data_IF_100059013387
#
_entry.id   IF_100059013387
#
_cell.length_a   1.000
_cell.length_b   1.000
_cell.length_c   1.000
_cell.angle_alpha   90.00
_cell.angle_beta   90.00
_cell.angle_gamma   90.00
#
_symmetry.space_group_name_H-M   'P 1'
#
loop_
_entity.id
_entity.type
_entity.pdbx_description
1 polymer ?
#
# COMPACT_ATOMS: atom_id res chain seq x y z
N UNK A 1 -38.06 1.47 -8.92
CA UNK A 1 -37.99 1.82 -7.39
C UNK A 1 -36.91 0.96 -7.22
N UNK A 2 -37.33 -0.63 -7.03
CA UNK A 2 -36.21 -1.45 -6.01
C UNK A 2 -35.00 -1.22 -6.67
N UNK A 3 -34.19 -1.46 -7.95
CA UNK A 3 -32.98 -1.07 -8.51
C UNK A 3 -32.16 0.40 -8.29
N UNK A 4 -33.07 1.13 -7.73
CA UNK A 4 -32.40 2.59 -7.74
C UNK A 4 -31.74 2.65 -6.41
N UNK A 5 -32.78 2.07 -5.26
CA UNK A 5 -32.33 1.63 -3.76
C UNK A 5 -31.20 0.98 -3.78
N UNK A 6 -31.33 -0.23 -4.95
CA UNK A 6 -30.51 -1.46 -4.58
C UNK A 6 -29.17 -0.59 -4.77
N UNK A 7 -29.00 0.29 -6.25
CA UNK A 7 -27.68 0.98 -6.98
C UNK A 7 -27.27 2.06 -5.44
N UNK A 8 -27.85 2.48 -4.97
CA UNK A 8 -27.76 3.83 -3.82
C UNK A 8 -27.18 2.95 -2.95
N UNK A 9 -27.47 1.58 -2.33
CA UNK A 9 -26.79 0.83 -1.40
C UNK A 9 -25.76 0.62 -1.99
N UNK A 10 -25.59 0.32 -2.85
CA UNK A 10 -23.85 -0.66 -3.12
C UNK A 10 -22.91 0.67 -2.82
N UNK A 11 -23.25 1.76 -2.58
CA UNK A 11 -22.21 3.22 -3.14
C UNK A 11 -21.48 3.27 -1.91
N UNK A 12 -21.81 2.60 -0.76
CA UNK A 12 -20.81 2.95 0.75
C UNK A 12 -19.76 1.37 -0.31
N UNK A 13 -20.32 0.27 -0.05
CA UNK A 13 -19.17 -1.01 -0.80
C UNK A 13 -18.17 -0.24 -1.61
N UNK A 14 -18.85 0.47 -2.75
CA UNK A 14 -17.86 1.25 -3.55
C UNK A 14 -17.02 1.90 -3.21
N UNK A 15 -17.40 2.76 -2.26
CA UNK A 15 -16.23 3.32 -1.61
C UNK A 15 -15.55 3.38 -0.73
N UNK A 16 -15.43 2.65 0.04
CA UNK A 16 -14.73 1.63 0.12
C UNK A 16 -13.59 0.84 -0.45
N UNK A 17 -14.12 -0.08 -1.60
CA UNK A 17 -13.26 -0.23 -2.61
C UNK A 17 -12.46 0.69 -3.21
N UNK A 18 -13.06 1.89 -3.15
CA UNK A 18 -12.16 2.91 -4.34
C UNK A 18 -11.44 3.32 -3.14
N UNK A 19 -11.72 3.63 -2.10
CA UNK A 19 -10.24 4.31 -1.07
C UNK A 19 -9.46 3.69 -0.74
N UNK A 20 -9.74 2.15 -0.34
CA UNK A 20 -8.52 0.76 -0.69
C UNK A 20 -7.70 0.84 -1.90
N UNK A 21 -8.63 0.99 -3.14
CA UNK A 21 -7.10 1.39 -3.93
C UNK A 21 -6.36 2.44 -4.16
N UNK A 22 -7.25 3.53 -4.24
CA UNK A 22 -6.34 4.83 -3.92
C UNK A 22 -5.17 4.49 -2.79
N UNK A 23 -5.12 4.40 -1.64
CA UNK A 23 -4.28 3.95 -0.75
C UNK A 23 -3.35 3.02 -1.45
N UNK A 24 -3.48 2.09 -1.54
CA UNK A 24 -2.59 0.81 -2.30
C UNK A 24 -1.79 1.06 -3.63
N UNK A 25 -2.67 2.17 -4.08
CA UNK A 25 -1.65 2.79 -5.60
C UNK A 25 -0.95 3.91 -4.80
N UNK A 26 -1.05 4.57 -4.18
CA UNK A 26 -0.21 5.93 -3.16
C UNK A 26 1.12 5.26 -2.09
N UNK A 27 0.57 4.07 -1.69
CA UNK A 27 1.80 3.65 -0.70
C UNK A 27 2.79 2.62 -1.55
N UNK A 28 2.64 2.30 -3.07
CA UNK A 28 3.19 1.25 -3.79
C UNK A 28 3.90 2.37 -4.61
N UNK A 29 3.64 3.46 -5.02
CA UNK A 29 4.20 4.56 -5.66
C UNK A 29 5.34 5.22 -4.68
N UNK A 30 5.04 5.70 -3.21
CA UNK A 30 5.96 6.39 -1.95
C UNK A 30 6.70 5.13 -2.24
N UNK A 31 6.27 3.67 -2.17
CA UNK A 31 7.37 2.67 -1.64
C UNK A 31 8.57 2.35 -3.15
N UNK A 32 7.67 2.90 -4.03
CA UNK A 32 8.80 2.83 -5.47
C UNK A 32 9.55 4.16 -5.55
N UNK A 33 9.21 5.38 -4.65
CA UNK A 33 9.88 6.62 -4.42
C UNK A 33 10.66 6.40 -3.28
N UNK A 34 10.73 5.99 -2.44
CA UNK A 34 11.89 5.52 -1.38
C UNK A 34 12.09 5.00 -1.41
N UNK A 35 12.31 3.59 -1.14
CA UNK A 35 12.99 2.77 -1.29
C UNK A 35 13.63 2.48 -2.55
N UNK A 36 15.20 2.00 -2.29
CA UNK A 36 16.27 1.55 -3.44
C UNK A 36 16.42 0.14 -3.38
N UNK A 37 16.65 -0.64 -2.32
CA UNK A 37 16.89 -1.71 -2.34
C UNK A 37 16.46 -1.97 -1.26
N UNK A 38 15.94 -3.82 -1.20
CA UNK A 38 15.69 -4.49 -0.08
C UNK A 38 16.47 -6.02 0.12
N UNK A 39 17.20 -6.13 1.13
CA UNK A 39 18.06 -7.45 0.87
C UNK A 39 17.32 -8.10 2.17
N UNK A 40 17.61 -9.47 2.20
CA UNK A 40 16.82 -10.69 2.99
C UNK A 40 18.10 -11.73 3.20
N UNK A 41 18.52 -11.49 4.49
CA UNK A 41 19.53 -12.64 4.62
C UNK A 41 19.66 -13.67 6.04
N UNK A 42 19.52 -15.13 6.32
CA UNK A 42 18.76 -15.60 7.19
C UNK A 42 17.80 -14.55 7.65
N UNK A 43 17.98 -14.45 9.13
CA UNK A 43 16.86 -13.73 10.28
C UNK A 43 16.81 -12.38 9.91
N UNK A 44 17.78 -11.79 9.15
CA UNK A 44 17.92 -10.09 8.91
C UNK A 44 17.10 -9.52 7.75
N UNK A 45 16.34 -8.68 8.01
CA UNK A 45 16.13 -7.60 6.82
C UNK A 45 16.19 -6.47 6.85
N UNK A 46 17.23 -5.89 5.27
CA UNK A 46 17.73 -4.71 5.00
C UNK A 46 16.95 -3.93 4.54
N UNK A 47 16.64 -2.72 4.36
CA UNK A 47 15.96 -1.81 3.63
C UNK A 47 16.55 -0.74 3.61
N UNK A 48 17.70 -0.79 2.14
CA UNK A 48 18.30 0.69 1.77
C UNK A 48 17.08 1.46 0.92
N UNK A 49 16.81 2.78 2.09
CA UNK A 49 16.55 4.37 0.86
C UNK A 49 16.97 4.79 -0.12
N UNK A 50 16.49 5.04 -1.08
CA UNK A 50 17.11 6.01 -2.34
C UNK A 50 17.90 7.59 -1.75
N UNK A 51 17.92 8.00 -0.42
CA UNK A 51 18.48 8.84 0.08
C UNK A 51 19.81 8.11 0.56
N UNK A 52 20.05 7.02 0.76
CA UNK A 52 20.81 6.23 1.32
C UNK A 52 21.18 5.91 2.68
N UNK A 53 20.09 6.31 3.21
CA UNK A 53 19.64 5.69 4.75
C UNK A 53 19.29 4.23 4.62
N UNK A 54 20.24 3.45 5.29
CA UNK A 54 19.98 2.32 5.99
C UNK A 54 18.93 1.93 7.00
N UNK A 55 18.45 0.76 6.85
CA UNK A 55 17.39 0.16 8.04
C UNK A 55 18.01 -0.87 8.52
N UNK A 56 17.99 -1.50 9.48
CA UNK A 56 18.17 -2.87 9.73
C UNK A 56 17.14 -3.14 11.07
N UNK A 57 16.01 -4.26 10.69
CA UNK A 57 16.29 -5.37 11.81
C UNK A 57 17.05 -6.93 12.47
N UNK A 58 17.06 -6.87 13.11
CA UNK A 58 17.29 -8.09 13.59
C UNK A 58 16.55 -8.83 14.57
N UNK A 59 15.42 -10.20 14.61
CA UNK A 59 14.78 -10.47 15.15
C UNK A 59 15.18 -10.89 16.70
#
# INVERSE_FOLDING_TARGET
MKAINDLLGQKDDFLEVLSSNIETVINEQLLKRLIGKIRIYEEKITVEFKSGIEFQTDE
#
